data_IF_628837017148
#
_entry.id   IF_628837017148
#
_cell.length_a   1.000
_cell.length_b   1.000
_cell.length_c   1.000
_cell.angle_alpha   90.00
_cell.angle_beta   90.00
_cell.angle_gamma   90.00
#
_symmetry.space_group_name_H-M   'P 1'
#
loop_
_entity.id
_entity.type
_entity.pdbx_description
1 polymer ?
#
# COMPACT_ATOMS: atom_id res chain seq x y z
N UNK A 1 -6.11 -9.62 4.68
CA UNK A 1 -4.91 -9.24 4.54
C UNK A 1 -3.82 -8.15 5.46
N UNK A 2 -2.49 -8.38 5.41
CA UNK A 2 -1.44 -6.96 6.41
C UNK A 2 -1.60 -6.05 5.05
N UNK A 3 -1.56 -4.65 5.35
CA UNK A 3 -1.22 -3.68 4.06
C UNK A 3 -0.27 -2.59 4.83
N UNK A 4 0.48 -1.83 3.64
CA UNK A 4 0.99 -0.27 4.42
C UNK A 4 0.04 0.53 3.98
N UNK A 5 0.04 1.24 5.13
CA UNK A 5 -1.10 2.77 4.71
C UNK A 5 -0.39 3.79 4.90
N UNK A 6 -0.53 4.78 4.20
CA UNK A 6 -0.09 6.44 5.11
C UNK A 6 -1.11 7.38 4.93
N UNK A 7 -1.04 7.69 6.46
CA UNK A 7 -2.21 8.48 6.57
C UNK A 7 -2.26 10.11 6.98
N UNK A 8 -0.58 10.66 6.38
CA UNK A 8 -0.44 11.75 6.37
C UNK A 8 1.44 11.84 6.31
N UNK A 9 2.00 12.58 6.02
CA UNK A 9 3.71 12.70 6.22
C UNK A 9 4.03 12.40 7.57
N UNK A 10 5.31 11.56 7.49
CA UNK A 10 5.75 10.59 8.72
C UNK A 10 4.73 9.73 8.93
N UNK A 11 3.53 9.91 8.57
CA UNK A 11 2.69 8.83 9.67
C UNK A 11 1.94 7.63 8.42
N UNK A 12 2.85 6.09 8.78
CA UNK A 12 2.64 5.14 7.99
C UNK A 12 2.61 3.86 8.59
N UNK A 13 1.41 3.12 8.62
CA UNK A 13 1.00 2.16 9.49
C UNK A 13 1.02 0.77 8.87
N UNK A 14 1.12 -0.77 9.64
CA UNK A 14 1.00 -2.10 8.82
C UNK A 14 -0.55 -2.22 9.69
N UNK A 15 -1.61 -2.11 8.91
CA UNK A 15 -2.98 -2.72 9.35
C UNK A 15 -3.30 -3.79 8.42
N UNK A 16 -4.46 -4.32 8.94
CA UNK A 16 -5.49 -5.14 8.85
C UNK A 16 -6.17 -5.16 7.74
N UNK A 17 -6.34 -5.47 6.51
CA UNK A 17 -7.63 -4.86 5.51
C UNK A 17 -7.93 -6.37 5.16
N UNK A 18 -9.47 -6.18 4.31
CA UNK A 18 -10.11 -7.15 3.83
C UNK A 18 -9.08 -7.39 2.69
N UNK A 19 -9.55 -8.62 2.14
CA UNK A 19 -8.74 -9.51 1.04
C UNK A 19 -9.21 -9.12 -0.48
N UNK A 20 -8.51 -8.70 -1.02
CA UNK A 20 -8.54 -8.36 -2.66
C UNK A 20 -9.68 -9.22 -3.47
N UNK A 21 -10.45 -8.60 -4.00
CA UNK A 21 -11.28 -9.11 -4.90
C UNK A 21 -11.52 -8.88 -6.44
N UNK A 22 -11.54 -10.00 -7.18
CA UNK A 22 -11.30 -9.69 -8.84
C UNK A 22 -12.00 -8.36 -9.01
N UNK A 23 -12.00 -7.40 -9.94
CA UNK A 23 -13.38 -6.01 -10.21
C UNK A 23 -13.68 -6.29 -11.91
N UNK A 24 -12.57 -7.07 -12.73
CA UNK A 24 -12.24 -7.32 -14.07
C UNK A 24 -11.94 -8.69 -14.47
N UNK A 25 -12.43 -9.44 -15.27
CA UNK A 25 -12.25 -10.68 -16.41
C UNK A 25 -10.95 -10.56 -15.82
N UNK A 26 -9.84 -9.68 -16.46
CA UNK A 26 -8.59 -9.61 -16.51
C UNK A 26 -7.69 -9.34 -15.14
N UNK A 27 -8.55 -9.14 -13.85
CA UNK A 27 -7.43 -9.37 -12.88
C UNK A 27 -6.94 -10.47 -12.24
N UNK A 28 -6.02 -10.34 -11.95
CA UNK A 28 -5.37 -11.70 -11.15
C UNK A 28 -4.93 -11.06 -9.49
N UNK A 29 -5.08 -12.01 -8.57
CA UNK A 29 -4.96 -12.04 -7.04
C UNK A 29 -3.44 -11.93 -6.77
N UNK A 30 -2.27 -11.59 -6.76
CA UNK A 30 -0.89 -12.37 -6.75
C UNK A 30 -0.34 -12.05 -4.67
N UNK A 31 -0.07 -13.06 -4.63
CA UNK A 31 0.78 -13.40 -3.55
C UNK A 31 2.23 -12.61 -3.41
N UNK A 32 2.04 -11.44 -2.49
CA UNK A 32 3.47 -10.56 -2.52
C UNK A 32 4.20 -11.53 -1.50
N UNK A 33 5.15 -11.81 -2.51
CA UNK A 33 6.81 -12.53 -1.64
C UNK A 33 7.74 -11.84 -0.94
N UNK A 34 7.62 -10.53 -1.48
CA UNK A 34 8.56 -9.62 -1.70
C UNK A 34 8.06 -8.14 -1.97
N UNK A 35 8.36 -6.88 -1.56
CA UNK A 35 8.23 -5.46 -1.21
C UNK A 35 9.31 -4.80 -1.36
N UNK A 36 9.87 -3.66 -2.11
CA UNK A 36 10.44 -3.19 -2.09
C UNK A 36 10.09 -1.27 -1.41
N UNK A 37 10.89 -0.93 -0.94
CA UNK A 37 10.28 0.65 -1.09
C UNK A 37 11.30 1.54 -2.16
N UNK A 38 10.46 2.26 -2.88
CA UNK A 38 11.03 2.79 -4.27
C UNK A 38 11.37 4.75 -3.71
N UNK A 39 11.97 5.52 -4.30
CA UNK A 39 12.25 6.29 -3.98
C UNK A 39 11.25 7.18 -4.14
N UNK A 40 10.26 6.92 -4.84
CA UNK A 40 9.47 7.68 -5.28
C UNK A 40 8.07 7.82 -4.09
N UNK A 41 8.20 7.00 -3.16
CA UNK A 41 7.49 6.78 -1.98
C UNK A 41 7.94 7.28 -1.47
N UNK A 42 9.05 8.12 -1.01
CA UNK A 42 9.68 9.25 -0.44
C UNK A 42 8.76 10.68 -0.52
N UNK A 43 8.35 10.97 -2.02
CA UNK A 43 7.36 12.01 -2.04
C UNK A 43 6.26 12.45 -1.46
N UNK A 44 4.97 11.33 -1.40
CA UNK A 44 3.91 11.82 -0.12
C UNK A 44 4.07 11.18 1.18
N UNK A 45 5.73 10.53 1.53
CA UNK A 45 5.94 10.35 2.78
C UNK A 45 6.36 11.83 3.70
N UNK A 46 6.99 12.64 2.70
CA UNK A 46 7.09 14.05 3.39
C UNK A 46 6.35 15.08 3.29
N UNK A 47 5.63 15.09 2.18
CA UNK A 47 4.45 15.87 1.60
C UNK A 47 3.00 15.75 1.49
N UNK A 48 2.67 14.56 2.01
CA UNK A 48 1.22 14.35 2.30
C UNK A 48 0.49 14.95 3.25
N UNK A 49 -0.79 15.73 3.00
CA UNK A 49 -1.59 16.14 4.08
C UNK A 49 -2.17 14.90 5.36
N UNK A 50 -2.23 16.01 6.44
CA UNK A 50 -2.51 14.86 7.52
C UNK A 50 -4.60 15.15 7.11
#
# INVERSE_FOLDING_TARGET
MRATIMYGAGDVRVETVPDPALQQPTDAIVRVVRACVCGSDLHPYHNMPA
#
